data_IF_811595551192
#
_entry.id   IF_811595551192
#
_cell.length_a   1.000
_cell.length_b   1.000
_cell.length_c   1.000
_cell.angle_alpha   90.00
_cell.angle_beta   90.00
_cell.angle_gamma   90.00
#
_symmetry.space_group_name_H-M   'P 1'
#
loop_
_entity.id
_entity.type
_entity.pdbx_description
1 polymer ?
#
# COMPACT_ATOMS: atom_id res chain seq x y z
N UNK A 1 -22.76 31.02 0.21
CA UNK A 1 -23.63 32.49 1.17
C UNK A 1 -22.37 32.45 1.88
N UNK A 2 -22.69 33.82 2.41
CA UNK A 2 -21.42 34.21 3.12
C UNK A 2 -22.13 34.74 4.28
N UNK A 3 -22.04 33.43 5.24
CA UNK A 3 -22.63 33.19 6.39
C UNK A 3 -21.77 33.66 7.20
N UNK A 4 -21.93 34.12 8.38
CA UNK A 4 -20.93 34.26 9.74
C UNK A 4 -21.50 33.62 10.84
N UNK A 5 -20.95 32.91 11.22
CA UNK A 5 -21.27 31.54 12.39
C UNK A 5 -20.27 31.61 13.52
N UNK A 6 -19.05 32.70 12.91
CA UNK A 6 -18.31 32.60 14.08
C UNK A 6 -18.36 33.24 15.30
N UNK A 7 -17.82 31.81 15.91
CA UNK A 7 -18.01 31.55 17.31
C UNK A 7 -19.03 31.37 18.10
N UNK A 8 -20.19 30.95 16.70
CA UNK A 8 -21.55 30.63 17.02
C UNK A 8 -21.17 29.03 18.33
N UNK A 9 -22.63 29.15 19.12
CA UNK A 9 -22.45 27.24 19.68
C UNK A 9 -23.92 27.00 18.87
N UNK A 10 -23.04 25.62 18.46
CA UNK A 10 -23.73 24.62 17.49
C UNK A 10 -23.41 23.26 17.64
N UNK A 11 -22.95 23.26 19.27
CA UNK A 11 -23.13 22.07 19.78
C UNK A 11 -24.17 21.12 19.81
N UNK A 12 -23.78 19.98 19.58
CA UNK A 12 -24.96 18.72 19.36
C UNK A 12 -26.04 19.17 18.20
N UNK A 13 -25.93 20.05 17.54
CA UNK A 13 -27.29 20.37 16.80
C UNK A 13 -26.70 19.11 15.67
N UNK A 14 -28.07 18.86 15.07
CA UNK A 14 -28.18 18.24 13.58
C UNK A 14 -28.63 19.43 12.29
N UNK A 15 -27.79 19.22 11.79
CA UNK A 15 -27.03 20.06 9.94
C UNK A 15 -27.01 18.93 9.35
N UNK A 16 -27.46 17.64 9.07
CA UNK A 16 -26.90 16.79 8.48
C UNK A 16 -27.91 17.56 7.02
N UNK A 17 -26.98 17.56 5.71
CA UNK A 17 -26.79 17.18 4.41
C UNK A 17 -27.10 18.92 4.25
N UNK A 18 -26.88 19.97 5.28
CA UNK A 18 -26.66 22.01 5.06
C UNK A 18 -26.00 21.99 4.31
N UNK A 19 -26.60 22.89 3.56
CA UNK A 19 -25.50 23.78 2.83
C UNK A 19 -24.32 25.03 3.48
N UNK A 20 -23.36 24.71 3.66
CA UNK A 20 -22.66 25.37 4.37
C UNK A 20 -21.47 25.82 3.63
N UNK A 21 -21.69 25.74 1.88
CA UNK A 21 -20.60 26.25 1.32
C UNK A 21 -20.63 27.56 1.92
N UNK A 22 -18.60 28.04 1.82
CA UNK A 22 -18.03 29.63 2.44
C UNK A 22 -18.66 30.06 3.30
N UNK A 23 -19.35 29.03 4.51
CA UNK A 23 -19.65 29.56 5.79
C UNK A 23 -18.15 29.42 6.53
N UNK A 24 -18.08 31.04 7.10
CA UNK A 24 -17.38 31.20 8.66
C UNK A 24 -17.53 30.65 9.95
N UNK A 25 -17.31 29.55 9.90
CA UNK A 25 -17.48 29.10 11.71
C UNK A 25 -15.77 29.25 12.41
N UNK A 26 -15.20 30.35 12.14
CA UNK A 26 -13.99 30.45 12.87
C UNK A 26 -14.43 30.40 14.22
N UNK A 27 -13.44 29.79 15.43
CA UNK A 27 -13.92 29.69 16.31
C UNK A 27 -15.57 29.28 16.88
N UNK A 28 -15.96 28.64 16.59
CA UNK A 28 -17.51 28.22 16.80
C UNK A 28 -16.69 26.52 17.67
N UNK A 29 -18.28 26.32 18.32
CA UNK A 29 -18.09 25.43 18.98
C UNK A 29 -19.26 24.34 18.52
N UNK A 30 -18.76 23.57 17.56
CA UNK A 30 -19.36 22.21 16.89
C UNK A 30 -19.30 21.37 17.59
N UNK A 31 -18.94 20.67 18.61
CA UNK A 31 -18.68 19.42 19.36
C UNK A 31 -19.79 18.59 19.25
N UNK A 32 -20.13 17.32 19.15
CA UNK A 32 -20.85 16.26 18.70
C UNK A 32 -21.89 16.71 18.03
N UNK A 33 -21.95 17.54 17.03
CA UNK A 33 -22.98 18.17 16.11
C UNK A 33 -22.52 16.72 15.00
N UNK A 34 -24.25 17.13 13.96
CA UNK A 34 -24.17 15.96 13.26
C UNK A 34 -24.04 17.28 12.01
N UNK A 35 -23.12 17.11 11.20
CA UNK A 35 -23.24 17.94 10.01
C UNK A 35 -22.53 16.27 8.65
N UNK A 36 -23.11 15.04 8.65
CA UNK A 36 -22.97 14.35 7.53
C UNK A 36 -23.30 14.98 6.23
N UNK A 37 -23.22 14.17 5.55
CA UNK A 37 -23.26 14.82 4.03
C UNK A 37 -23.38 16.40 3.61
N UNK A 38 -22.57 17.30 4.09
CA UNK A 38 -23.40 18.66 4.62
C UNK A 38 -21.80 19.07 3.47
N UNK A 39 -22.31 20.33 2.47
CA UNK A 39 -21.39 20.86 1.55
C UNK A 39 -20.94 21.82 2.59
N UNK A 40 -19.25 21.59 2.70
CA UNK A 40 -18.40 22.33 3.47
C UNK A 40 -17.33 22.82 2.73
N UNK A 41 -17.76 22.85 1.66
CA UNK A 41 -16.34 23.50 0.40
C UNK A 41 -16.32 24.95 0.52
N UNK A 42 -14.81 24.95 0.66
CA UNK A 42 -14.36 26.39 0.77
C UNK A 42 -14.92 27.41 2.52
N UNK A 43 -15.60 25.89 3.48
CA UNK A 43 -15.60 26.87 4.90
C UNK A 43 -14.31 27.26 5.37
N UNK A 44 -14.69 27.91 6.68
CA UNK A 44 -13.42 28.07 7.29
C UNK A 44 -14.21 27.92 8.66
N UNK A 45 -13.00 27.04 9.48
CA UNK A 45 -13.25 26.68 10.77
C UNK A 45 -12.07 26.70 11.60
N UNK A 46 -11.20 27.97 11.58
CA UNK A 46 -10.18 28.51 11.93
C UNK A 46 -10.17 28.34 13.61
N UNK A 47 -9.25 27.46 14.31
CA UNK A 47 -9.01 27.35 15.53
C UNK A 47 -10.92 26.65 16.28
N UNK A 48 -11.45 26.12 15.21
CA UNK A 48 -12.78 25.37 16.13
C UNK A 48 -13.06 24.31 16.49
N UNK A 49 -14.12 24.23 17.53
CA UNK A 49 -13.86 22.96 18.20
C UNK A 49 -14.55 21.66 17.27
N UNK A 50 -14.05 20.91 16.80
CA UNK A 50 -15.04 19.61 15.99
C UNK A 50 -14.72 18.25 17.00
N UNK A 51 -14.90 18.29 18.52
CA UNK A 51 -14.77 17.15 18.89
C UNK A 51 -15.63 16.49 18.93
N UNK A 52 -15.34 14.95 18.53
CA UNK A 52 -16.49 13.92 18.13
C UNK A 52 -17.60 14.59 17.41
N UNK A 53 -17.47 15.26 16.25
CA UNK A 53 -18.06 15.89 15.06
C UNK A 53 -18.74 14.42 14.49
N UNK A 54 -19.70 14.52 13.56
CA UNK A 54 -19.91 13.59 12.39
C UNK A 54 -20.09 14.46 11.36
N UNK A 55 -18.70 14.26 10.48
CA UNK A 55 -18.75 14.91 9.24
C UNK A 55 -18.67 13.54 8.33
N UNK A 56 -19.51 12.17 8.56
CA UNK A 56 -19.30 11.34 7.19
C UNK A 56 -19.67 11.66 6.17
N UNK A 57 -19.37 11.31 5.02
CA UNK A 57 -19.90 11.72 3.48
C UNK A 57 -19.84 13.43 3.27
N UNK A 58 -18.85 14.33 4.41
CA UNK A 58 -18.97 15.60 3.80
C UNK A 58 -18.28 15.86 2.51
N UNK A 59 -18.60 16.69 2.12
CA UNK A 59 -17.65 17.83 1.10
C UNK A 59 -16.78 18.61 1.53
N UNK A 60 -15.83 19.01 1.95
CA UNK A 60 -15.12 19.83 2.35
C UNK A 60 -13.49 20.65 1.80
N UNK A 61 -13.78 20.29 0.29
CA UNK A 61 -12.96 20.88 -0.58
C UNK A 61 -12.03 22.07 -0.37
N UNK A 62 -11.14 22.63 0.22
CA UNK A 62 -10.29 23.81 -0.03
C UNK A 62 -11.14 24.39 1.62
N UNK A 63 -11.27 23.40 2.55
CA UNK A 63 -12.12 24.05 3.64
C UNK A 63 -10.71 24.21 4.74
N UNK A 64 -10.96 25.64 5.00
CA UNK A 64 -9.81 25.79 6.37
C UNK A 64 -10.14 25.46 7.42
N UNK A 65 -9.41 24.16 7.93
CA UNK A 65 -9.29 23.96 9.23
C UNK A 65 -8.43 23.72 10.10
N UNK A 66 -7.29 25.02 9.86
CA UNK A 66 -6.24 25.12 10.53
C UNK A 66 -6.33 25.60 11.81
N UNK A 67 -5.18 24.95 12.75
CA UNK A 67 -5.60 25.12 14.30
C UNK A 67 -6.72 24.39 14.81
N UNK A 68 -8.06 24.08 13.99
CA UNK A 68 -9.36 23.73 14.83
C UNK A 68 -8.93 22.54 15.63
N UNK A 69 -9.48 21.72 16.54
CA UNK A 69 -9.85 20.71 16.99
C UNK A 69 -10.82 19.60 16.66
N UNK A 70 -9.98 18.78 15.90
CA UNK A 70 -10.76 17.41 15.26
C UNK A 70 -10.77 16.22 16.07
N UNK A 71 -10.81 16.11 17.10
CA UNK A 71 -10.12 14.93 17.98
C UNK A 71 -10.82 13.86 17.93
N UNK A 72 -11.14 12.76 17.64
CA UNK A 72 -12.12 11.98 17.62
C UNK A 72 -13.69 12.22 16.58
N UNK A 73 -13.22 12.66 15.67
CA UNK A 73 -13.91 13.26 14.53
C UNK A 73 -14.46 12.16 13.64
N UNK A 74 -15.77 11.85 13.41
CA UNK A 74 -15.84 10.89 12.35
C UNK A 74 -15.69 11.60 11.04
N UNK A 75 -14.59 11.61 9.85
CA UNK A 75 -14.40 12.16 8.75
C UNK A 75 -14.97 10.57 7.40
N UNK A 76 -15.19 9.59 7.94
CA UNK A 76 -15.63 8.55 7.15
C UNK A 76 -16.09 9.24 5.51
N UNK A 77 -15.57 8.77 4.20
CA UNK A 77 -16.22 8.83 2.79
C UNK A 77 -16.02 10.11 2.99
N UNK A 78 -15.30 11.17 3.08
CA UNK A 78 -15.19 12.62 3.08
C UNK A 78 -14.98 12.99 2.50
N UNK A 79 -14.65 13.80 1.45
CA UNK A 79 -13.90 14.87 0.40
C UNK A 79 -13.12 15.80 0.85
N UNK A 80 -11.59 15.82 1.10
CA UNK A 80 -11.05 16.44 1.85
C UNK A 80 -10.12 17.23 0.87
N UNK A 81 -9.92 17.47 -0.20
CA UNK A 81 -9.27 17.91 -1.24
C UNK A 81 -9.00 19.25 -1.17
N UNK A 82 -7.51 18.97 -0.74
CA UNK A 82 -7.24 20.81 -0.98
C UNK A 82 -7.09 21.40 0.70
N UNK A 83 -7.79 20.45 1.60
CA UNK A 83 -8.16 21.13 2.48
C UNK A 83 -6.86 22.23 3.26
N UNK A 84 -6.76 22.94 4.13
CA UNK A 84 -5.71 23.92 4.93
C UNK A 84 -6.48 23.13 6.30
N UNK A 85 -5.75 22.23 7.14
CA UNK A 85 -5.57 21.86 8.01
C UNK A 85 -4.15 21.92 9.02
N UNK A 86 -3.22 23.05 9.23
CA UNK A 86 -2.39 23.22 9.21
C UNK A 86 -2.38 23.27 10.96
N UNK A 87 -1.63 22.60 11.68
CA UNK A 87 -1.59 22.72 13.21
C UNK A 87 -3.08 21.86 13.93
N UNK A 88 -4.13 21.58 13.16
CA UNK A 88 -4.99 20.82 13.47
C UNK A 88 -4.82 19.82 14.47
N UNK A 89 -5.56 19.17 15.58
CA UNK A 89 -5.69 18.25 16.16
C UNK A 89 -6.47 17.30 15.74
N UNK A 90 -6.26 15.74 15.04
CA UNK A 90 -6.84 15.00 14.55
C UNK A 90 -6.54 13.64 15.26
N UNK A 91 -6.79 14.04 16.70
CA UNK A 91 -5.92 13.15 17.43
C UNK A 91 -7.54 11.45 17.53
N UNK A 92 -6.87 10.46 17.24
CA UNK A 92 -8.30 9.81 17.25
C UNK A 92 -9.08 9.74 16.36
N UNK A 93 -9.26 10.96 14.68
CA UNK A 93 -10.30 10.94 13.87
C UNK A 93 -10.11 9.60 13.22
N UNK A 94 -11.19 9.57 12.63
CA UNK A 94 -11.96 7.90 11.39
C UNK A 94 -12.06 8.93 10.53
N UNK A 95 -10.92 8.48 9.96
CA UNK A 95 -10.55 9.28 8.00
C UNK A 95 -10.86 8.54 7.45
N UNK A 96 -11.33 7.34 7.74
CA UNK A 96 -11.54 5.78 6.82
C UNK A 96 -12.21 6.35 5.27
N UNK A 97 -11.32 6.02 4.35
CA UNK A 97 -12.03 5.97 2.86
C UNK A 97 -12.18 7.76 2.11
N UNK A 98 -11.47 8.56 2.84
CA UNK A 98 -11.19 9.93 2.48
C UNK A 98 -10.45 10.17 1.45
N UNK A 99 -11.10 11.06 0.63
CA UNK A 99 -9.83 11.78 0.27
C UNK A 99 -9.11 13.40 0.74
N UNK A 100 -8.09 13.20 1.44
CA UNK A 100 -6.99 14.13 1.60
C UNK A 100 -6.14 14.79 1.09
N UNK A 101 -6.11 14.30 -0.58
CA UNK A 101 -5.36 14.86 -2.04
C UNK A 101 -5.02 16.22 -1.81
N UNK A 102 -3.64 16.62 -1.97
CA UNK A 102 -3.40 18.16 -1.73
C UNK A 102 -3.55 18.64 -0.65
N UNK A 103 -4.07 18.14 0.71
CA UNK A 103 -4.12 19.16 1.79
C UNK A 103 -3.17 19.00 2.38
N UNK A 104 -2.70 20.63 3.24
CA UNK A 104 -1.64 21.21 4.16
C UNK A 104 -2.25 20.63 5.85
N UNK A 105 -1.62 19.32 5.63
CA UNK A 105 -1.38 18.96 7.37
C UNK A 105 -0.36 18.99 7.77
N UNK A 106 0.49 20.24 7.31
CA UNK A 106 1.91 20.49 8.21
C UNK A 106 1.44 20.60 9.86
N UNK A 107 2.02 20.02 10.91
CA UNK A 107 2.65 20.41 12.17
C UNK A 107 1.25 19.67 12.63
N UNK A 108 0.02 19.47 11.94
CA UNK A 108 -0.96 18.21 12.67
C UNK A 108 -0.63 17.09 13.35
N UNK A 109 -1.68 16.92 14.36
CA UNK A 109 -1.36 15.45 15.12
C UNK A 109 -2.41 14.75 15.45
N UNK A 110 -1.90 13.40 14.27
CA UNK A 110 -2.81 12.36 13.79
C UNK A 110 -2.59 10.92 14.92
N UNK A 111 -2.25 11.38 16.33
CA UNK A 111 -1.64 10.51 17.02
C UNK A 111 -3.38 9.27 17.20
N UNK A 112 -2.99 8.27 17.06
CA UNK A 112 -4.04 7.06 16.95
C UNK A 112 -5.54 7.07 16.01
N UNK A 113 -5.09 8.03 14.98
CA UNK A 113 -6.07 8.35 13.35
C UNK A 113 -6.21 6.99 12.86
N UNK A 114 -7.40 6.68 12.23
CA UNK A 114 -7.58 6.04 11.00
C UNK A 114 -7.11 6.42 9.92
N UNK A 115 -6.77 6.23 9.23
CA UNK A 115 -6.31 6.89 7.66
C UNK A 115 -6.83 5.47 6.73
N UNK A 116 -6.73 4.48 7.30
CA UNK A 116 -7.18 3.10 6.26
C UNK A 116 -8.19 3.43 5.15
N UNK A 117 -7.39 3.19 3.97
CA UNK A 117 -7.84 3.22 2.69
C UNK A 117 -8.14 5.09 2.21
N UNK A 118 -7.49 5.65 2.84
CA UNK A 118 -7.91 7.17 2.88
C UNK A 118 -6.22 7.15 1.45
N UNK A 119 -7.13 8.72 1.22
CA UNK A 119 -6.15 9.54 -0.39
C UNK A 119 -5.61 10.26 0.10
N UNK A 120 -3.99 10.29 0.74
CA UNK A 120 -2.76 11.35 1.02
C UNK A 120 -2.30 11.70 -0.01
N UNK A 121 -2.26 11.22 -1.58
CA UNK A 121 -1.45 11.54 -2.24
C UNK A 121 -1.65 13.31 -2.75
N UNK A 122 -0.08 13.98 -2.48
CA UNK A 122 0.44 14.80 -2.45
C UNK A 122 -0.22 16.13 -1.52
N UNK A 123 -0.42 15.21 -0.09
CA UNK A 123 -0.62 15.97 0.74
C UNK A 123 1.06 16.63 1.27
N UNK A 124 1.19 17.44 2.14
CA UNK A 124 2.14 17.95 2.97
C UNK A 124 2.02 17.80 4.63
N UNK A 125 2.68 16.75 4.87
CA UNK A 125 2.76 16.37 6.03
C UNK A 125 3.97 16.99 7.02
N UNK A 126 4.12 17.78 6.87
CA UNK A 126 5.79 18.48 7.42
C UNK A 126 5.56 18.51 8.97
N UNK A 127 6.28 17.83 9.85
CA UNK A 127 6.35 17.51 11.17
C UNK A 127 5.02 17.15 12.05
N UNK A 128 4.38 16.53 11.07
CA UNK A 128 2.90 15.78 11.33
C UNK A 128 3.76 14.40 12.57
N UNK A 129 2.53 14.67 13.98
CA UNK A 129 2.78 13.92 14.91
C UNK A 129 1.92 12.45 14.00
N UNK A 130 2.43 11.19 14.23
CA UNK A 130 1.60 9.98 13.71
C UNK A 130 1.63 9.20 14.42
N UNK A 131 1.97 8.88 15.96
CA UNK A 131 1.96 7.86 16.94
C UNK A 131 0.75 7.11 16.73
N UNK A 132 0.80 5.84 16.68
CA UNK A 132 -0.43 4.70 16.76
C UNK A 132 -1.32 5.32 15.52
N UNK A 133 -1.09 5.81 14.53
CA UNK A 133 -1.21 5.80 13.21
C UNK A 133 -1.82 4.76 12.92
N UNK A 134 -3.61 4.47 12.70
CA UNK A 134 -3.97 3.17 11.57
C UNK A 134 -3.84 3.35 10.06
N UNK A 135 -2.92 2.77 9.41
CA UNK A 135 -3.24 2.98 7.90
C UNK A 135 -3.47 1.55 7.32
N UNK A 136 -3.27 2.17 5.78
CA UNK A 136 -3.47 0.59 5.06
C UNK A 136 -4.29 0.81 4.53
N UNK A 137 -4.51 -0.40 2.70
CA UNK A 137 -5.50 -0.41 2.40
C UNK A 137 -6.23 -1.63 2.39
N UNK A 138 -7.27 -1.51 2.68
CA UNK A 138 -8.00 -2.73 2.62
C UNK A 138 -7.71 -3.97 0.69
N UNK A 139 -7.46 -2.94 0.03
CA UNK A 139 -7.35 -3.51 -1.40
C UNK A 139 -5.65 -2.98 -1.63
N UNK A 140 -5.39 -1.82 -1.99
CA UNK A 140 -4.28 -1.26 -2.91
C UNK A 140 -3.79 0.38 -2.52
N UNK A 141 -2.71 0.00 -1.84
CA UNK A 141 -2.16 1.30 -1.76
C UNK A 141 -1.38 1.93 -3.02
N UNK A 142 -1.75 1.79 -3.95
CA UNK A 142 -1.34 2.29 -5.47
C UNK A 142 -1.99 3.49 -5.28
N UNK A 143 -1.60 4.69 -5.14
CA UNK A 143 -1.66 5.88 -6.05
C UNK A 143 -2.09 7.24 -4.14
N UNK A 144 -2.20 6.41 -3.55
CA UNK A 144 -3.11 6.76 -2.41
C UNK A 144 -2.08 7.74 -1.47
N UNK A 145 -0.32 7.80 -1.60
CA UNK A 145 0.74 7.96 -1.04
C UNK A 145 1.48 8.92 -2.20
N UNK A 146 1.07 9.06 -3.42
CA UNK A 146 1.57 9.94 -4.53
C UNK A 146 2.27 11.25 -4.18
N UNK A 147 3.21 11.46 -4.39
CA UNK A 147 3.72 12.74 -3.88
C UNK A 147 3.77 13.70 -2.59
N UNK A 148 3.49 12.92 -1.65
CA UNK A 148 3.36 13.12 -0.43
C UNK A 148 4.62 13.97 0.38
N UNK A 149 4.70 14.96 0.99
CA UNK A 149 5.54 16.06 1.19
C UNK A 149 5.81 15.66 2.82
N UNK A 150 6.82 16.16 3.09
CA UNK A 150 7.46 15.85 4.63
C UNK A 150 7.20 14.86 5.71
N UNK A 151 7.34 13.62 4.60
CA UNK A 151 7.77 12.34 5.15
C UNK A 151 8.27 12.46 6.22
N UNK A 152 9.85 12.68 6.01
CA UNK A 152 10.91 12.74 6.66
C UNK A 152 11.06 13.54 8.00
N UNK A 153 10.00 14.42 7.97
CA UNK A 153 10.02 15.29 9.39
C UNK A 153 8.72 14.63 10.47
N UNK A 154 8.12 14.05 9.30
CA UNK A 154 6.90 12.87 10.69
C UNK A 154 7.39 12.70 11.80
N UNK A 155 7.06 12.08 12.72
CA UNK A 155 7.70 11.48 14.05
C UNK A 155 5.97 10.97 14.59
N UNK A 156 6.67 9.61 15.22
CA UNK A 156 5.97 8.52 15.75
C UNK A 156 5.77 6.98 14.93
N UNK A 157 5.27 6.40 14.05
CA UNK A 157 4.52 5.56 13.05
C UNK A 157 6.19 5.85 12.07
N UNK A 158 7.27 5.08 12.44
CA UNK A 158 8.49 4.27 11.23
C UNK A 158 7.92 3.99 10.48
N UNK A 159 6.78 2.77 10.47
CA UNK A 159 6.66 1.81 9.58
C UNK A 159 5.97 2.71 8.42
N UNK A 160 4.73 3.53 9.05
CA UNK A 160 3.92 4.37 8.17
C UNK A 160 4.63 5.21 7.12
N UNK A 161 5.99 5.85 8.06
CA UNK A 161 6.42 7.25 6.92
C UNK A 161 7.20 5.87 5.90
N UNK A 162 8.07 4.70 6.17
CA UNK A 162 8.95 3.91 4.97
C UNK A 162 8.27 3.47 4.00
N UNK A 163 6.30 2.77 4.62
CA UNK A 163 5.38 2.41 3.44
C UNK A 163 5.24 3.20 2.65
N UNK A 164 4.88 4.38 3.26
CA UNK A 164 3.99 5.88 2.31
C UNK A 164 5.47 5.97 1.03
N UNK A 165 6.85 5.94 1.73
CA UNK A 165 7.82 6.07 0.89
C UNK A 165 8.22 5.39 -0.34
N UNK A 166 7.96 4.26 0.43
CA UNK A 166 8.13 2.99 -0.69
C UNK A 166 6.65 2.55 -2.07
N UNK A 167 5.91 3.25 -1.47
CA UNK A 167 5.06 3.43 -2.17
C UNK A 167 4.81 4.82 -3.15
N UNK A 168 5.26 5.51 -2.92
CA UNK A 168 5.64 6.74 -3.35
C UNK A 168 6.52 6.55 -4.79
N UNK A 169 7.66 5.56 -4.36
CA UNK A 169 8.60 5.48 -5.14
C UNK A 169 8.09 4.75 -6.43
N UNK A 170 7.22 3.40 -6.01
CA UNK A 170 6.73 3.20 -6.96
C UNK A 170 5.91 3.58 -7.82
N UNK A 171 4.74 4.02 -7.29
CA UNK A 171 4.22 5.11 -8.43
C UNK A 171 4.96 6.26 -9.40
N UNK A 172 5.90 6.43 -8.41
CA UNK A 172 6.76 7.47 -9.56
C UNK A 172 7.01 6.47 -10.71
N UNK A 173 7.53 4.96 -10.31
CA UNK A 173 8.06 4.51 -11.51
C UNK A 173 7.22 4.13 -12.74
N UNK A 174 5.65 4.17 -11.94
CA UNK A 174 4.72 3.42 -13.10
C UNK A 174 4.85 4.63 -13.74
N UNK A 175 4.52 5.67 -13.45
CA UNK A 175 4.40 7.37 -14.27
C UNK A 175 5.37 7.46 -14.96
N UNK A 176 6.74 6.85 -15.01
CA UNK A 176 7.81 7.21 -15.75
C UNK A 176 7.92 6.53 -16.91
N UNK A 177 6.95 5.41 -16.90
CA UNK A 177 6.77 4.73 -17.90
C UNK A 177 6.17 5.37 -18.98
N UNK A 178 5.43 5.94 -18.86
CA UNK A 178 4.33 6.86 -20.24
C UNK A 178 5.16 7.85 -20.65
N UNK A 179 6.17 8.37 -20.11
CA UNK A 179 6.97 9.56 -20.35
C UNK A 179 8.43 9.09 -21.40
N UNK A 180 8.47 7.65 -21.64
CA UNK A 180 9.74 6.76 -22.35
C UNK A 180 8.95 7.06 -23.49
N UNK A 181 10.10 7.36 -24.70
CA UNK A 181 9.50 7.93 -26.15
C UNK A 181 9.17 7.12 -26.88
N UNK A 182 9.47 5.49 -26.54
CA UNK A 182 8.63 4.74 -27.58
C UNK A 182 7.98 3.31 -27.04
N UNK A 183 6.87 3.35 -27.70
CA UNK A 183 6.17 1.99 -27.52
C UNK A 183 6.67 0.84 -27.07
N UNK A 184 7.73 0.22 -27.67
CA UNK A 184 9.05 -0.77 -27.52
C UNK A 184 9.66 -0.65 -26.01
N UNK A 185 10.01 0.41 -25.56
CA UNK A 185 10.52 0.88 -24.24
C UNK A 185 9.64 0.82 -22.86
N UNK A 186 8.32 1.54 -23.62
CA UNK A 186 6.98 1.48 -22.90
C UNK A 186 6.67 -0.19 -22.24
N UNK A 187 6.80 -0.66 -23.42
CA UNK A 187 6.26 -2.20 -23.20
C UNK A 187 7.11 -3.04 -21.84
N UNK A 188 8.57 -3.14 -22.78
CA UNK A 188 9.25 -3.95 -21.48
C UNK A 188 9.51 -3.76 -20.47
N UNK A 189 8.89 -2.03 -20.42
CA UNK A 189 9.92 -1.45 -19.10
C UNK A 189 8.09 -2.13 -17.93
N UNK A 190 6.90 -1.44 -18.64
CA UNK A 190 5.47 -2.46 -18.11
C UNK A 190 5.56 -3.82 -17.67
N UNK A 191 6.33 -5.01 -18.65
CA UNK A 191 6.49 -6.03 -18.20
C UNK A 191 7.46 -6.12 -17.05
N UNK A 192 8.57 -5.68 -16.67
CA UNK A 192 9.31 -5.50 -15.87
C UNK A 192 8.87 -4.87 -14.69
N UNK A 193 7.55 -3.88 -14.48
CA UNK A 193 7.20 -3.84 -13.61
C UNK A 193 6.08 -4.68 -12.95
N UNK A 194 5.49 -4.89 -13.71
CA UNK A 194 4.89 -6.41 -13.45
C UNK A 194 5.29 -7.83 -12.94
N UNK A 195 6.18 -7.89 -13.10
CA UNK A 195 7.27 -8.90 -12.97
C UNK A 195 7.85 -9.15 -11.34
N UNK A 196 8.10 -7.30 -11.00
CA UNK A 196 8.22 -6.81 -9.61
C UNK A 196 7.03 -6.81 -8.77
N UNK A 197 6.27 -6.59 -9.39
CA UNK A 197 4.73 -6.70 -8.40
C UNK A 197 4.10 -8.00 -8.62
N UNK A 198 4.81 -8.76 -8.97
CA UNK A 198 4.49 -10.44 -8.55
C UNK A 198 5.07 -10.63 -7.46
N UNK A 199 5.87 -9.91 -7.20
CA UNK A 199 6.77 -10.45 -6.15
C UNK A 199 6.78 -9.59 -5.00
N UNK A 200 5.80 -8.93 -5.30
CA UNK A 200 5.06 -7.31 -4.10
C UNK A 200 6.57 -6.67 -3.76
N UNK A 201 7.05 -6.01 -4.66
CA UNK A 201 8.01 -5.37 -5.10
C UNK A 201 9.81 -5.18 -4.06
N UNK A 202 9.51 -6.68 -3.47
CA UNK A 202 10.44 -7.47 -3.00
C UNK A 202 10.36 -7.05 -1.20
N UNK A 203 8.83 -6.62 -1.22
CA UNK A 203 8.46 -6.60 0.69
C UNK A 203 8.09 -7.23 1.31
N UNK A 204 7.74 -8.73 0.49
CA UNK A 204 7.67 -9.60 1.23
C UNK A 204 7.85 -11.12 0.42
N UNK A 205 8.87 -11.46 1.68
CA UNK A 205 9.58 -13.02 1.45
C UNK A 205 8.36 -13.86 0.98
N UNK A 206 7.22 -14.26 1.18
CA UNK A 206 6.46 -15.04 1.17
C UNK A 206 5.74 -15.56 -0.39
N UNK A 207 5.52 -14.35 -1.06
CA UNK A 207 5.33 -14.58 -2.45
C UNK A 207 6.32 -14.79 -3.36
N UNK A 208 7.62 -14.41 -3.14
CA UNK A 208 8.58 -15.15 -3.67
C UNK A 208 8.96 -16.53 -3.80
N UNK A 209 8.54 -16.90 -2.16
CA UNK A 209 9.15 -18.28 -1.78
C UNK A 209 7.59 -19.04 -2.22
N UNK A 210 6.57 -18.28 -2.50
CA UNK A 210 5.14 -19.45 -2.93
C UNK A 210 5.11 -19.49 -4.43
N UNK A 211 6.17 -18.95 -5.30
CA UNK A 211 6.07 -18.51 -6.63
C UNK A 211 7.23 -19.55 -7.00
N UNK A 212 8.15 -19.43 -5.90
CA UNK A 212 9.61 -20.95 -5.84
C UNK A 212 8.80 -21.89 -5.70
N UNK A 213 7.85 -22.43 -4.97
CA UNK A 213 6.99 -23.31 -4.86
C UNK A 213 6.33 -23.57 -5.80
N UNK A 214 5.42 -23.38 -6.48
CA UNK A 214 4.29 -23.62 -7.44
C UNK A 214 5.66 -24.04 -8.82
N UNK A 215 6.54 -23.14 -8.72
CA UNK A 215 7.38 -23.49 -9.90
C UNK A 215 7.90 -24.99 -9.91
N UNK A 216 8.39 -25.39 -8.63
CA UNK A 216 8.26 -26.89 -8.54
C UNK A 216 7.87 -27.78 -8.56
N UNK A 217 6.52 -27.50 -8.14
CA UNK A 217 5.43 -28.24 -8.22
C UNK A 217 4.80 -28.55 -9.73
N UNK A 218 5.40 -27.60 -10.88
CA UNK A 218 5.25 -27.44 -12.26
C UNK A 218 6.18 -28.48 -12.63
N UNK A 219 7.50 -28.48 -12.23
CA UNK A 219 8.84 -29.32 -12.62
C UNK A 219 8.28 -30.69 -11.90
N UNK A 220 7.76 -30.58 -11.01
CA UNK A 220 7.68 -32.25 -10.36
C UNK A 220 5.90 -32.60 -11.19
N UNK A 221 5.56 -32.08 -11.92
CA UNK A 221 4.23 -32.03 -13.07
C UNK A 221 4.77 -33.14 -14.29
N UNK A 222 5.80 -31.88 -14.66
CA UNK A 222 6.75 -32.85 -15.76
C UNK A 222 7.45 -33.83 -16.06
N UNK A 223 7.89 -34.20 -14.70
CA UNK A 223 8.79 -35.49 -14.71
C UNK A 223 7.60 -36.90 -14.02
N UNK A 224 6.96 -36.36 -13.14
CA UNK A 224 5.71 -37.40 -13.36
C UNK A 224 5.33 -37.60 -14.50
N UNK A 225 4.59 -36.69 -15.50
CA UNK A 225 4.24 -37.11 -17.08
C UNK A 225 5.45 -37.90 -17.64
N UNK A 226 6.76 -37.88 -17.43
CA UNK A 226 7.16 -38.26 -17.89
C UNK A 226 7.54 -39.56 -17.56
N UNK A 227 7.61 -39.67 -15.88
CA UNK A 227 7.48 -41.38 -15.56
C UNK A 227 6.21 -41.87 -15.76
N UNK A 228 4.90 -41.27 -15.98
CA UNK A 228 3.61 -42.12 -16.74
C UNK A 228 3.79 -42.39 -18.01
N UNK A 229 4.26 -41.62 -19.04
CA UNK A 229 3.84 -41.51 -20.19
C UNK A 229 5.14 -42.15 -21.54
N UNK A 230 5.90 -42.70 -20.25
CA UNK A 230 7.21 -42.97 -21.29
C UNK A 230 8.19 -42.08 -21.77
N UNK A 231 8.14 -40.99 -21.50
CA UNK A 231 9.05 -40.45 -22.59
C UNK A 231 10.25 -40.21 -23.05
N UNK A 232 11.07 -40.64 -21.23
CA UNK A 232 12.20 -40.87 -21.10
C UNK A 232 13.03 -40.00 -21.11
N UNK A 233 12.90 -38.98 -20.43
CA UNK A 233 13.72 -37.86 -20.10
C UNK A 233 14.55 -38.31 -19.32
N UNK A 234 13.98 -38.57 -18.01
CA UNK A 234 14.74 -39.22 -17.13
C UNK A 234 14.63 -40.53 -16.85
N UNK A 235 16.11 -40.94 -15.86
CA UNK A 235 16.33 -42.58 -16.02
C UNK A 235 15.84 -42.07 -13.82
N UNK A 236 14.97 -43.35 -13.78
CA UNK A 236 14.41 -43.15 -12.51
C UNK A 236 14.93 -44.37 -12.21
N UNK A 237 15.74 -45.13 -12.23
CA UNK A 237 16.51 -46.60 -11.73
C UNK A 237 16.79 -46.52 -10.42
N UNK A 238 17.54 -45.56 -10.60
CA UNK A 238 18.13 -45.66 -9.05
C UNK A 238 17.49 -45.29 -7.50
N UNK A 239 15.64 -44.89 -7.53
CA UNK A 239 14.99 -44.66 -6.70
C UNK A 239 13.78 -45.51 -6.66
N UNK A 240 13.10 -45.27 -6.00
CA UNK A 240 11.58 -46.15 -5.00
C UNK A 240 10.86 -45.00 -5.91
N UNK A 241 10.23 -45.86 -7.29
CA UNK A 241 9.20 -45.25 -8.40
C UNK A 241 7.70 -44.96 -7.15
N UNK A 242 7.59 -43.95 -6.37
CA UNK A 242 6.11 -43.61 -6.09
C UNK A 242 5.50 -42.09 -6.67
N UNK A 243 4.45 -41.98 -5.98
CA UNK A 243 4.22 -41.33 -6.64
C UNK A 243 4.44 -39.71 -6.36
N UNK A 244 5.14 -39.85 -5.43
CA UNK A 244 6.07 -38.29 -4.66
C UNK A 244 7.23 -37.98 -5.57
N UNK A 245 8.06 -39.44 -5.92
CA UNK A 245 9.10 -39.51 -6.33
C UNK A 245 9.41 -38.11 -6.91
N UNK A 246 8.53 -37.96 -8.40
CA UNK A 246 8.69 -37.04 -9.18
C UNK A 246 8.72 -35.09 -8.44
N UNK A 247 7.92 -34.95 -8.07
CA UNK A 247 8.04 -34.08 -6.94
C UNK A 247 9.05 -33.78 -5.81
N UNK A 248 9.52 -34.63 -5.20
CA UNK A 248 10.86 -34.73 -4.16
C UNK A 248 11.97 -34.66 -5.02
N UNK A 249 12.17 -35.10 -6.32
CA UNK A 249 13.27 -34.72 -6.98
C UNK A 249 13.51 -32.69 -7.67
N UNK A 250 12.22 -32.51 -8.23
CA UNK A 250 12.17 -31.28 -8.64
C UNK A 250 12.59 -30.68 -7.64
N UNK A 251 11.75 -30.41 -6.32
CA UNK A 251 12.44 -29.70 -4.69
C UNK A 251 13.99 -30.20 -4.42
N UNK A 252 14.29 -31.11 -4.76
CA UNK A 252 16.02 -31.11 -4.38
C UNK A 252 16.47 -30.59 -5.51
N UNK A 253 16.36 -30.92 -6.79
CA UNK A 253 16.65 -29.77 -8.06
C UNK A 253 16.62 -28.40 -7.76
N UNK A 254 14.94 -27.87 -8.01
CA UNK A 254 15.12 -27.03 -7.92
C UNK A 254 16.11 -26.07 -6.35
N UNK A 255 16.10 -26.69 -5.34
CA UNK A 255 17.35 -26.56 -3.82
C UNK A 255 18.46 -26.65 -4.16
N UNK A 256 18.68 -26.97 -5.80
CA UNK A 256 20.35 -27.45 -5.50
C UNK A 256 21.28 -28.15 -4.93
N UNK A 257 20.21 -29.19 -4.08
CA UNK A 257 20.76 -30.34 -3.11
C UNK A 257 20.89 -31.05 -4.34
N UNK A 258 20.54 -31.58 -5.11
CA UNK A 258 20.71 -32.66 -6.13
C UNK A 258 21.72 -34.01 -5.76
N UNK A 259 21.03 -34.63 -5.44
CA UNK A 259 21.49 -36.08 -5.10
C UNK A 259 22.14 -37.12 -5.68
N UNK A 260 21.69 -36.69 -7.54
CA UNK A 260 22.40 -37.91 -8.42
C UNK A 260 21.16 -38.61 -8.61
N UNK A 261 20.72 -39.27 -7.44
CA UNK A 261 19.65 -40.81 -8.17
C UNK A 261 19.05 -40.83 -8.83
N UNK A 262 18.27 -39.28 -9.55
CA UNK A 262 17.93 -39.22 -11.16
C UNK A 262 18.60 -38.34 -12.02
N UNK A 263 18.91 -38.72 -13.36
CA UNK A 263 19.58 -38.77 -14.32
C UNK A 263 18.67 -38.40 -15.43
N UNK A 264 19.24 -37.63 -16.10
CA UNK A 264 18.45 -37.06 -17.76
C UNK A 264 19.41 -38.14 -18.50
N UNK A 265 18.33 -38.64 -19.40
CA UNK A 265 18.61 -39.90 -20.27
C UNK A 265 19.34 -39.13 -21.72
N UNK A 266 18.90 -37.92 -22.12
CA UNK A 266 19.39 -37.27 -23.30
C UNK A 266 19.03 -35.14 -23.45
N UNK A 267 19.65 -34.99 -24.67
CA UNK A 267 19.62 -33.63 -24.13
C UNK A 267 18.58 -32.39 -23.83
N UNK A 268 17.37 -33.45 -24.09
CA UNK A 268 16.01 -32.54 -23.97
C UNK A 268 16.07 -32.28 -21.97
N UNK A 269 16.06 -33.60 -21.44
CA UNK A 269 15.83 -33.91 -19.90
C UNK A 269 17.00 -32.97 -19.38
N UNK A 270 18.48 -32.85 -19.99
CA UNK A 270 19.60 -32.02 -19.28
C UNK A 270 18.67 -30.75 -19.26
N UNK A 271 18.08 -29.96 -20.35
CA UNK A 271 17.56 -28.91 -21.06
C UNK A 271 16.73 -28.19 -19.84
N UNK A 272 16.05 -29.26 -19.43
CA UNK A 272 14.58 -29.34 -18.34
C UNK A 272 15.78 -29.21 -17.14
N UNK A 273 16.49 -29.87 -16.39
CA UNK A 273 17.16 -29.89 -15.36
C UNK A 273 17.94 -28.25 -15.17
N UNK A 274 18.68 -28.18 -16.33
CA UNK A 274 19.55 -26.82 -16.19
C UNK A 274 18.28 -25.38 -16.56
N UNK A 275 17.15 -25.64 -16.77
CA UNK A 275 16.40 -24.71 -16.51
C UNK A 275 15.58 -24.33 -15.09
N UNK A 276 15.67 -25.78 -14.90
CA UNK A 276 14.75 -25.68 -13.40
C UNK A 276 16.08 -25.03 -12.10
N UNK A 277 17.21 -25.75 -12.28
CA UNK A 277 18.52 -25.07 -11.27
C UNK A 277 18.52 -23.57 -11.37
N UNK A 278 18.72 -23.46 -12.71
CA UNK A 278 18.69 -21.78 -12.99
C UNK A 278 17.60 -20.96 -12.37
N UNK A 279 16.26 -21.19 -12.70
CA UNK A 279 15.26 -20.79 -11.54
C UNK A 279 15.48 -20.63 -10.47
N UNK A 280 15.72 -21.67 -9.85
CA UNK A 280 16.16 -22.26 -8.53
C UNK A 280 16.79 -21.43 -7.72
N UNK A 281 18.13 -20.60 -8.35
CA UNK A 281 18.98 -19.76 -7.84
C UNK A 281 18.89 -18.40 -8.04
N UNK A 282 17.87 -18.22 -9.62
CA UNK A 282 17.24 -17.06 -9.13
C UNK A 282 16.53 -16.50 -8.36
N UNK A 283 15.72 -17.47 -7.94
CA UNK A 283 15.18 -17.42 -6.73
C UNK A 283 15.19 -17.35 -5.73
N UNK A 284 16.61 -18.28 -5.03
CA UNK A 284 17.41 -18.30 -4.03
C UNK A 284 18.01 -16.99 -4.00
N UNK A 285 18.56 -16.34 -4.66
CA UNK A 285 19.39 -15.15 -4.72
C UNK A 285 18.31 -13.67 -4.19
N UNK A 286 16.87 -13.78 -4.82
CA UNK A 286 15.98 -13.17 -4.63
C UNK A 286 15.60 -13.00 -3.33
N UNK A 287 15.20 -13.87 -3.01
CA UNK A 287 15.06 -14.46 -1.67
C UNK A 287 16.09 -13.97 -0.37
N UNK A 288 17.12 -14.03 -0.48
CA UNK A 288 18.31 -13.60 0.23
C UNK A 288 18.33 -12.12 -0.10
N UNK A 289 18.21 -11.71 -0.77
CA UNK A 289 18.10 -10.50 -1.36
C UNK A 289 17.13 -9.41 -0.30
N UNK A 290 16.01 -9.75 -0.38
CA UNK A 290 14.58 -9.79 0.15
C UNK A 290 15.03 -9.65 1.96
N UNK A 291 15.70 -10.70 1.94
CA UNK A 291 15.92 -11.37 3.62
C UNK A 291 17.12 -10.24 4.14
N UNK A 292 17.96 -9.83 3.34
CA UNK A 292 19.17 -8.84 3.93
C UNK A 292 18.69 -7.60 3.65
N UNK A 293 17.90 -6.86 2.54
CA UNK A 293 17.03 -6.09 3.24
C UNK A 293 16.14 -5.32 3.98
N UNK A 294 15.71 -6.92 4.76
CA UNK A 294 14.55 -7.17 5.44
C UNK A 294 15.23 -6.68 7.03
N UNK A 295 16.05 -7.64 7.06
CA UNK A 295 17.44 -7.22 8.37
C UNK A 295 17.96 -6.09 8.49
N UNK A 296 18.46 -5.67 7.27
CA UNK A 296 19.36 -4.41 7.38
C UNK A 296 18.12 -2.86 7.42
N UNK A 297 16.58 -2.97 7.12
CA UNK A 297 15.98 -1.80 7.46
C UNK A 297 15.55 -1.94 9.16
N UNK A 298 15.66 -2.89 9.91
CA UNK A 298 15.32 -3.38 11.13
C UNK A 298 16.11 -2.77 11.86
N UNK A 299 17.77 -2.32 11.34
CA UNK A 299 18.62 -1.79 12.16
C UNK A 299 18.70 -0.41 11.86
#
# INVERSE_FOLDING_TARGET
SDLDLSGADLSEVDLRGADLFQTRLDRANVKMANLANCDLSGASFVGADLYKTDLTGCFATDADLSGAYLAEVKLIDSDLRGVQARGANLTGAVLTGSDLSRGDFSDCTFDGADVTDANLSQTMLDRASVFGLEYGPRRSMAGHYFAVRGLDSCHGNALFVRDAQDQDYIDTLWQSVDQLPTARARRQRKLLLRAWKAIDYGRSLLRPAAIAFVLSMVFGVVYSLDLHLGWGLMDYSGTAQGWLTPFYYSIVTYTTLGFGDITPTHWVGELVVVVEVLLGYLTLGLLLTILANSVARRS
#
